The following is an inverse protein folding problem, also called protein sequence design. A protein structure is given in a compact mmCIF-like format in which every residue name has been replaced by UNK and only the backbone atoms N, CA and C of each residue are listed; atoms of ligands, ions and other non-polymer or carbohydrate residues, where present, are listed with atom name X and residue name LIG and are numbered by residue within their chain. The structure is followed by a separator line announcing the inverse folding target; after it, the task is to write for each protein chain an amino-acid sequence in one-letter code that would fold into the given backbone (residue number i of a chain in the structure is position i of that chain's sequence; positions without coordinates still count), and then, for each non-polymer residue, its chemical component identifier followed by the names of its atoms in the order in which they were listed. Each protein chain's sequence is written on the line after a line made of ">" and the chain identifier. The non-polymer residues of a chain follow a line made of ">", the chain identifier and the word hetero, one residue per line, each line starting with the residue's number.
data_IF_040202481207
#
_entry.id   IF_040202481207
#
_cell.length_a   1.000
_cell.length_b   1.000
_cell.length_c   1.000
_cell.angle_alpha   90.00
_cell.angle_beta   90.00
_cell.angle_gamma   90.00
#
_symmetry.space_group_name_H-M   'P 1'
#
loop_
_entity.id
_entity.type
_entity.pdbx_description
1 polymer ?
#
# COMPACT_ATOMS: atom_id res chain seq x y z
N UNK A 1 4.19 7.52 -16.33
CA UNK A 1 3.98 7.30 -15.29
C UNK A 1 2.94 8.59 -14.50
N UNK A 2 1.49 8.35 -14.73
CA UNK A 2 0.39 8.89 -14.08
C UNK A 2 -0.08 8.30 -13.07
N UNK A 3 -0.59 7.43 -13.11
CA UNK A 3 -1.35 6.11 -12.12
C UNK A 3 -0.35 5.90 -10.90
N UNK A 4 0.74 6.11 -10.95
CA UNK A 4 1.63 6.15 -9.77
C UNK A 4 1.76 7.34 -9.04
N UNK A 5 1.71 8.59 -9.55
CA UNK A 5 1.72 9.74 -9.04
C UNK A 5 -0.30 10.37 -8.19
N UNK A 6 -1.37 9.88 -8.91
CA UNK A 6 -2.35 9.88 -8.61
C UNK A 6 -2.37 8.94 -7.56
N UNK A 7 -2.02 7.03 -7.24
CA UNK A 7 -2.31 6.07 -6.28
C UNK A 7 -1.04 7.13 -4.97
N UNK A 8 -0.24 7.26 -5.33
CA UNK A 8 0.45 7.99 -4.16
C UNK A 8 -0.51 9.27 -3.15
N UNK A 9 -0.91 9.91 -4.81
CA UNK A 9 -1.70 11.27 -4.07
C UNK A 9 -2.88 10.72 -3.36
N UNK A 10 -4.29 9.70 -3.22
CA UNK A 10 -4.55 9.08 -3.07
C UNK A 10 -4.28 8.26 -1.54
N UNK A 11 -3.62 7.59 -1.78
CA UNK A 11 -3.11 6.97 -0.55
C UNK A 11 -2.74 7.90 0.45
N UNK A 12 -1.89 9.03 0.57
CA UNK A 12 -1.68 10.08 1.13
C UNK A 12 -2.82 10.41 1.80
N UNK A 13 -3.91 10.99 1.04
CA UNK A 13 -5.20 11.95 1.20
C UNK A 13 -6.03 10.78 2.50
N UNK A 14 -5.90 9.36 2.35
CA UNK A 14 -6.89 7.90 2.90
C UNK A 14 -5.60 8.13 4.20
N UNK A 15 -4.77 8.08 4.43
CA UNK A 15 -3.68 7.68 5.74
C UNK A 15 -3.43 8.94 6.37
N UNK A 16 -3.49 10.26 5.44
CA UNK A 16 -3.20 11.24 6.38
C UNK A 16 -2.11 11.98 6.55
N UNK A 17 -1.25 11.02 5.62
CA UNK A 17 0.54 11.15 5.68
C UNK A 17 1.05 11.80 4.99
N UNK A 18 1.76 12.69 5.05
CA UNK A 18 3.06 12.87 4.09
C UNK A 18 3.58 12.33 3.62
N UNK A 19 4.59 12.32 3.10
CA UNK A 19 5.77 12.01 1.90
C UNK A 19 6.92 11.55 2.87
N UNK A 20 7.40 12.55 3.87
CA UNK A 20 7.92 12.27 5.13
C UNK A 20 7.83 11.11 5.93
N UNK A 21 6.49 11.49 6.53
CA UNK A 21 6.12 10.54 7.18
C UNK A 21 6.02 9.22 7.30
N UNK A 22 5.69 9.05 6.05
CA UNK A 22 5.74 7.58 5.24
C UNK A 22 7.19 7.06 5.32
N UNK A 23 8.01 7.83 5.13
CA UNK A 23 9.62 7.49 5.50
C UNK A 23 9.94 7.41 6.42
N UNK A 24 9.68 7.92 7.84
CA UNK A 24 10.08 7.90 8.91
C UNK A 24 9.52 6.68 9.51
N UNK A 25 7.90 6.78 9.25
CA UNK A 25 7.18 5.10 9.57
C UNK A 25 7.18 3.71 9.08
N UNK A 26 8.39 3.45 7.79
CA UNK A 26 8.63 2.20 6.99
C UNK A 26 8.37 1.13 7.73
N UNK A 27 8.98 0.93 8.91
CA UNK A 27 9.30 0.06 9.91
C UNK A 27 8.02 -0.29 10.75
N UNK A 28 6.90 0.96 10.96
CA UNK A 28 5.61 0.82 11.41
C UNK A 28 4.36 -0.28 11.01
N UNK A 29 4.52 -1.33 11.57
CA UNK A 29 3.09 -2.05 11.27
C UNK A 29 1.83 -1.85 10.86
N UNK A 30 1.70 -0.91 11.76
CA UNK A 30 -0.09 -0.25 11.75
C UNK A 30 0.16 0.42 10.02
N UNK A 31 1.21 1.13 9.57
CA UNK A 31 1.49 1.96 8.18
C UNK A 31 1.58 0.53 7.24
N UNK A 32 1.86 0.11 6.97
CA UNK A 32 2.40 -1.53 6.62
C UNK A 32 0.67 -1.75 6.30
N UNK A 33 -0.23 -2.11 7.35
CA UNK A 33 -1.36 -2.65 7.30
C UNK A 33 -2.43 -2.02 6.36
N UNK A 34 -2.64 -0.18 6.84
CA UNK A 34 -2.64 0.79 6.41
C UNK A 34 -3.09 0.67 4.45
N UNK A 35 -1.42 0.52 4.50
CA UNK A 35 -1.11 0.65 2.83
C UNK A 35 -1.58 -0.80 2.36
N UNK A 36 -1.19 -1.78 2.87
CA UNK A 36 -2.03 -3.04 1.86
C UNK A 36 -3.89 -3.32 1.95
N UNK A 37 -4.09 -2.63 3.52
CA UNK A 37 -5.86 -2.08 3.17
C UNK A 37 -6.52 -1.32 1.66
N UNK A 38 -5.32 -0.24 1.74
CA UNK A 38 -5.56 0.47 0.24
C UNK A 38 -5.70 -0.48 -0.64
N UNK A 39 -4.42 -0.76 -0.81
CA UNK A 39 -4.02 -1.91 -2.11
C UNK A 39 -5.15 -2.68 -2.61
N UNK A 40 -5.63 -3.70 -1.63
CA UNK A 40 -6.43 -4.67 -1.40
C UNK A 40 -8.24 -3.92 -1.65
N UNK A 41 -8.37 -2.77 -1.49
CA UNK A 41 -9.46 -1.96 -1.78
C UNK A 41 -9.53 -1.36 -3.35
N UNK A 42 -8.47 -1.52 -4.20
CA UNK A 42 -8.68 -1.41 -5.19
C UNK A 42 -7.95 -2.66 -6.40
N UNK A 43 -8.15 -3.06 -6.92
CA UNK A 43 -7.58 -4.71 -7.81
C UNK A 43 -6.82 -4.09 -8.11
N UNK A 44 -6.86 -2.64 -9.78
CA UNK A 44 -5.92 -2.57 -10.42
C UNK A 44 -4.41 -1.63 -9.38
N UNK A 45 -4.16 -1.44 -8.81
CA UNK A 45 -3.51 -1.08 -7.79
C UNK A 45 -2.52 -2.05 -6.90
N UNK A 46 -3.73 -2.80 -6.33
CA UNK A 46 -2.73 -4.26 -5.86
C UNK A 46 -1.98 -4.81 -7.17
N UNK A 47 -2.73 -4.96 -7.93
CA UNK A 47 -1.96 -5.93 -9.09
C UNK A 47 -0.94 -5.13 -9.57
N UNK A 48 -0.87 -3.89 -9.93
CA UNK A 48 0.36 -2.57 -10.07
C UNK A 48 1.33 -2.79 -8.96
N UNK A 49 0.95 -2.90 -7.43
CA UNK A 49 1.91 -3.10 -6.53
C UNK A 49 2.52 -4.06 -6.78
N UNK A 50 1.45 -5.34 -6.69
CA UNK A 50 2.38 -6.81 -7.26
C UNK A 50 3.51 -6.97 -7.81
N UNK A 51 2.96 -6.66 -9.58
CA UNK A 51 3.76 -6.41 -10.72
C UNK A 51 5.36 -5.49 -10.02
N UNK A 52 5.12 -4.03 -9.86
CA UNK A 52 5.80 -3.65 -9.02
C UNK A 52 6.94 -4.60 -7.85
N UNK A 53 6.64 -4.66 -7.35
CA UNK A 53 7.65 -6.02 -5.90
C UNK A 53 7.61 -7.02 -6.72
N UNK A 54 7.45 -7.56 -8.14
CA UNK A 54 7.78 -9.06 -8.20
C UNK A 54 7.07 -10.12 -7.84
N UNK A 55 5.76 -9.87 -6.89
CA UNK A 55 5.43 -10.98 -5.91
C UNK A 55 3.71 -10.90 -6.60
N UNK A 56 2.99 -11.76 -6.24
CA UNK A 56 1.86 -12.30 -6.96
C UNK A 56 0.60 -11.80 -6.16
N UNK A 57 -0.41 -10.90 -6.77
CA UNK A 57 -1.11 -10.01 -5.49
C UNK A 57 -2.23 -11.24 -4.32
N UNK A 58 -2.07 -12.08 -4.71
CA UNK A 58 -2.73 -12.96 -3.06
C UNK A 58 -1.35 -12.73 -2.42
N UNK A 59 -0.30 -12.62 -2.70
CA UNK A 59 0.69 -12.47 -1.20
C UNK A 59 0.32 -11.49 -0.77
N UNK A 60 0.00 -10.06 -1.47
CA UNK A 60 0.29 -9.13 -0.52
C UNK A 60 -1.08 -8.81 0.23
N UNK A 61 -2.71 -9.77 -0.06
CA UNK A 61 -3.32 -10.15 0.42
C UNK A 61 -2.87 -11.11 1.68
N UNK A 62 -2.60 -11.61 1.39
CA UNK A 62 -2.11 -12.44 2.75
C UNK A 62 -1.25 -12.38 3.52
N UNK A 63 -0.19 -10.90 3.31
CA UNK A 63 0.57 -10.43 4.05
C UNK A 63 -0.21 -9.40 5.20
N UNK A 64 -1.52 -8.89 4.11
CA UNK A 64 -1.98 -8.06 5.04
C UNK A 64 -2.87 -8.70 6.21
N UNK A 65 -3.68 -10.46 5.76
CA UNK A 65 -4.22 -10.81 6.62
C UNK A 65 -2.76 -11.61 8.35
N UNK A 66 -2.01 -11.34 7.54
CA UNK A 66 -1.01 -12.12 8.63
C UNK A 66 -0.64 -10.94 9.46
N UNK A 67 -0.34 -9.22 9.41
CA UNK A 67 -0.54 -8.08 9.82
C UNK A 67 -1.56 -7.49 10.58
N UNK A 68 -2.90 -7.88 10.19
CA UNK A 68 -4.26 -7.76 10.94
C UNK A 68 -4.50 -8.38 12.68
N UNK A 69 -3.39 -9.81 12.32
CA UNK A 69 -3.58 -10.90 13.44
C UNK A 69 -2.82 -10.28 13.94
#
# INVERSE_FOLDING_TARGET
>A
MLGDEDRRMRLLALTGLTPGDLRERLGDPALLCAVLDFLCAHEPDLVAAAGALGVEPEDLAAARERLAA
#
